data_IF_508075735276
#
_entry.id   IF_508075735276
#
_cell.length_a   1.000
_cell.length_b   1.000
_cell.length_c   1.000
_cell.angle_alpha   90.00
_cell.angle_beta   90.00
_cell.angle_gamma   90.00
#
_symmetry.space_group_name_H-M   'P 1'
#
loop_
_entity.id
_entity.type
_entity.pdbx_description
1 polymer ?
#
# COMPACT_ATOMS: atom_id res chain seq x y z
N UNK A 1 20.76 -10.40 -32.96
CA UNK A 1 20.95 -9.13 -31.78
C UNK A 1 19.96 -7.85 -32.04
N UNK A 2 18.84 -7.99 -31.64
CA UNK A 2 17.84 -6.76 -32.15
C UNK A 2 18.36 -5.48 -30.62
N UNK A 3 19.14 -4.11 -31.28
CA UNK A 3 19.06 -3.28 -30.75
C UNK A 3 17.50 -2.56 -30.04
N UNK A 4 16.27 -2.53 -29.03
CA UNK A 4 15.48 -2.14 -28.15
C UNK A 4 15.66 -0.61 -28.17
N UNK A 5 15.31 -0.03 -29.28
CA UNK A 5 15.14 1.74 -29.35
C UNK A 5 14.54 2.06 -27.98
N UNK A 6 14.91 2.20 -26.85
CA UNK A 6 14.24 2.74 -25.18
C UNK A 6 13.78 4.11 -25.93
N UNK A 7 12.90 4.50 -27.12
CA UNK A 7 12.38 5.70 -26.88
C UNK A 7 12.08 6.53 -25.37
N UNK A 8 13.06 7.51 -25.12
CA UNK A 8 12.93 8.19 -24.18
C UNK A 8 12.11 9.24 -24.75
N UNK A 9 10.90 9.31 -24.15
CA UNK A 9 9.73 10.54 -24.93
C UNK A 9 9.81 11.92 -24.36
N UNK A 10 10.22 13.26 -25.06
CA UNK A 10 10.58 14.42 -24.41
C UNK A 10 10.14 14.68 -22.86
N UNK A 11 11.11 15.01 -21.84
CA UNK A 11 10.50 15.05 -20.77
C UNK A 11 9.58 16.49 -20.35
N UNK A 12 8.33 16.80 -20.89
CA UNK A 12 7.68 17.90 -20.70
C UNK A 12 7.36 17.33 -18.84
N UNK A 13 7.39 18.65 -17.86
CA UNK A 13 6.83 18.84 -16.84
C UNK A 13 5.72 17.81 -16.74
N UNK A 14 5.18 16.78 -16.94
CA UNK A 14 3.91 16.23 -16.63
C UNK A 14 3.41 16.50 -15.37
N UNK A 15 2.76 17.32 -14.80
CA UNK A 15 1.45 17.39 -13.68
C UNK A 15 0.95 16.17 -13.62
N UNK A 16 0.66 15.33 -12.63
CA UNK A 16 -0.12 14.12 -12.38
C UNK A 16 -1.14 14.19 -11.14
N UNK A 17 -2.31 14.44 -11.29
CA UNK A 17 -3.60 14.48 -10.61
C UNK A 17 -3.59 12.86 -9.45
N UNK A 18 -3.30 13.36 -7.74
CA UNK A 18 -3.49 12.09 -7.05
C UNK A 18 -4.69 12.24 -6.56
N UNK A 19 -5.95 11.32 -6.73
CA UNK A 19 -6.91 10.67 -6.40
C UNK A 19 -7.07 10.25 -5.19
N UNK A 20 -7.93 10.77 -4.30
CA UNK A 20 -8.22 10.35 -3.03
C UNK A 20 -7.20 11.34 -2.06
N UNK A 21 -6.39 12.19 -2.59
CA UNK A 21 -5.53 12.49 -1.76
C UNK A 21 -6.45 13.86 -1.04
N UNK A 22 -5.96 13.87 0.36
CA UNK A 22 -6.66 15.44 1.13
C UNK A 22 -5.26 15.95 1.29
N UNK A 23 -5.21 17.69 1.38
CA UNK A 23 -4.41 18.50 1.47
C UNK A 23 -4.38 18.44 2.58
N UNK A 24 -3.27 18.51 3.69
CA UNK A 24 -2.93 18.27 4.71
C UNK A 24 -2.91 19.98 5.28
N UNK A 25 -2.87 20.84 4.72
CA UNK A 25 -3.22 22.28 5.03
C UNK A 25 -4.21 23.17 4.59
N UNK A 26 -5.12 22.70 3.84
CA UNK A 26 -6.30 23.26 3.88
C UNK A 26 -7.61 21.75 3.82
N UNK A 27 -7.07 20.68 4.07
CA UNK A 27 -7.73 19.59 3.87
C UNK A 27 -9.11 19.35 2.88
N UNK A 28 -8.66 19.73 1.38
CA UNK A 28 -9.11 19.87 0.24
C UNK A 28 -8.75 18.34 -0.20
N UNK A 29 -10.01 17.94 -0.57
CA UNK A 29 -10.10 16.63 -1.46
C UNK A 29 -9.89 16.79 -2.71
N UNK A 30 -8.89 15.99 -3.06
CA UNK A 30 -8.41 15.84 -4.71
C UNK A 30 -8.53 17.08 -5.67
N UNK A 31 -7.27 17.43 -4.97
CA UNK A 31 -6.28 18.88 -5.38
C UNK A 31 -4.75 18.93 -5.37
N UNK A 32 -4.56 17.55 -4.65
CA UNK A 32 -2.64 17.23 -4.72
C UNK A 32 -2.74 16.96 -6.41
N UNK A 33 -1.65 17.65 -6.79
CA UNK A 33 -0.59 16.78 -7.95
C UNK A 33 0.70 16.75 -7.86
N UNK A 34 1.39 16.07 -8.67
CA UNK A 34 2.78 15.42 -8.25
C UNK A 34 3.25 15.54 -9.92
N UNK A 35 4.77 16.57 -10.06
CA UNK A 35 5.60 16.22 -10.72
C UNK A 35 6.48 16.14 -10.45
N UNK A 36 7.33 15.77 -11.36
CA UNK A 36 9.39 15.32 -11.08
C UNK A 36 10.15 16.78 -12.15
N UNK A 37 10.94 17.06 -11.04
CA UNK A 37 11.38 18.40 -11.90
C UNK A 37 13.36 17.49 -11.97
N UNK A 38 14.23 18.28 -12.54
CA UNK A 38 15.83 17.90 -11.99
C UNK A 38 16.27 17.88 -10.55
N UNK A 39 15.53 18.85 -9.92
CA UNK A 39 15.43 18.67 -8.10
C UNK A 39 14.90 17.36 -7.48
N UNK A 40 13.90 16.58 -8.77
CA UNK A 40 13.26 15.30 -7.87
C UNK A 40 11.72 15.57 -8.00
N UNK A 41 11.05 14.48 -7.02
CA UNK A 41 9.69 14.33 -7.33
C UNK A 41 8.66 16.07 -6.00
N UNK A 42 7.97 16.72 -6.64
CA UNK A 42 7.36 17.45 -5.75
C UNK A 42 5.79 16.70 -6.13
N UNK A 43 4.98 17.31 -4.51
CA UNK A 43 3.63 17.47 -4.32
C UNK A 43 3.10 18.90 -4.24
N UNK A 44 2.03 19.37 -5.10
CA UNK A 44 1.33 20.20 -4.67
C UNK A 44 0.32 20.40 -4.69
N UNK A 45 -0.78 21.20 -3.77
CA UNK A 45 -2.22 21.62 -3.99
C UNK A 45 -2.53 22.69 -4.88
N UNK A 46 -3.34 22.38 -5.65
CA UNK A 46 -3.68 23.43 -6.59
C UNK A 46 -4.60 24.67 -6.07
N UNK A 47 -6.06 24.23 -4.79
CA UNK A 47 -6.03 25.32 -3.96
C UNK A 47 -5.87 26.21 -3.38
N UNK A 48 -4.68 25.71 -2.29
CA UNK A 48 -4.20 26.56 -1.25
C UNK A 48 -2.28 26.57 -1.61
N UNK A 49 -1.66 26.48 -2.71
CA UNK A 49 -0.53 26.37 -2.95
C UNK A 49 0.22 25.46 -1.88
N UNK A 50 0.08 24.71 -1.37
CA UNK A 50 0.69 23.72 -0.11
C UNK A 50 1.51 22.90 -1.22
N UNK A 51 3.11 22.89 -1.07
CA UNK A 51 4.62 21.99 -1.93
C UNK A 51 4.96 21.43 -1.43
N UNK A 52 5.54 20.22 -1.31
CA UNK A 52 6.23 19.06 -0.29
C UNK A 52 6.54 18.12 -1.46
N UNK A 53 8.42 18.38 -1.03
CA UNK A 53 9.38 17.36 -1.53
C UNK A 53 9.57 15.74 -1.19
N UNK A 54 9.27 15.28 -2.07
CA UNK A 54 9.44 13.46 -1.67
C UNK A 54 10.42 13.17 -2.23
N UNK A 55 11.15 12.25 -1.11
CA UNK A 55 12.49 11.70 -1.84
C UNK A 55 12.18 10.97 -3.08
N UNK A 56 13.17 10.70 -3.75
CA UNK A 56 12.79 9.71 -5.30
C UNK A 56 12.67 8.68 -4.32
N UNK A 57 11.81 7.57 -4.69
CA UNK A 57 11.57 6.09 -4.05
C UNK A 57 12.56 5.06 -5.08
N UNK A 58 13.70 5.82 -4.97
CA UNK A 58 15.23 4.58 -6.35
C UNK A 58 15.54 3.70 -5.29
N UNK A 59 15.30 4.38 -3.55
CA UNK A 59 16.21 2.98 -2.83
C UNK A 59 14.90 2.33 -2.10
N UNK A 60 13.64 2.35 -2.54
CA UNK A 60 12.95 1.09 -2.29
C UNK A 60 13.40 0.33 -3.70
N UNK A 61 14.65 -0.30 -3.80
CA UNK A 61 14.22 -1.60 -4.03
C UNK A 61 13.92 -2.83 -3.45
N UNK A 62 13.00 -3.09 -3.12
CA UNK A 62 12.50 -4.28 -2.45
C UNK A 62 13.83 -5.22 -2.50
N UNK A 63 14.45 -5.25 -1.41
CA UNK A 63 15.96 -5.64 -1.08
C UNK A 63 14.97 -7.24 -0.65
N UNK A 64 15.50 -7.77 -2.03
CA UNK A 64 14.62 -9.24 -2.29
C UNK A 64 14.86 -10.46 -1.13
N UNK A 65 14.73 -9.91 0.17
CA UNK A 65 15.22 -10.89 1.55
C UNK A 65 13.41 -10.92 2.07
N UNK A 66 12.76 -11.62 1.09
CA UNK A 66 11.45 -11.55 1.92
C UNK A 66 11.59 -12.08 3.35
N UNK A 67 10.51 -10.81 3.66
CA UNK A 67 10.76 -11.07 4.95
C UNK A 67 10.17 -11.84 5.79
N UNK A 68 10.49 -13.07 6.44
CA UNK A 68 9.97 -14.12 6.82
C UNK A 68 8.59 -13.89 8.22
N UNK A 69 7.50 -13.17 7.20
CA UNK A 69 6.04 -13.04 7.89
C UNK A 69 5.64 -14.29 8.63
N UNK A 70 5.72 -14.57 9.54
CA UNK A 70 4.92 -15.88 10.46
C UNK A 70 3.91 -16.66 9.69
N UNK A 71 3.35 -16.52 8.56
CA UNK A 71 2.68 -16.85 7.55
C UNK A 71 2.79 -17.14 6.82
N UNK A 72 4.27 -17.39 6.18
CA UNK A 72 5.26 -18.24 5.64
C UNK A 72 5.19 -19.63 5.33
N UNK A 73 4.48 -20.41 5.77
CA UNK A 73 5.21 -22.09 5.61
C UNK A 73 6.38 -22.56 5.15
N UNK A 74 7.06 -22.58 6.25
CA UNK A 74 8.41 -22.96 5.55
C UNK A 74 8.23 -24.79 5.58
N UNK A 75 8.02 -25.38 4.67
CA UNK A 75 7.93 -26.55 4.58
C UNK A 75 6.36 -26.91 4.45
N UNK A 76 6.21 -27.93 3.58
CA UNK A 76 4.54 -28.10 3.18
C UNK A 76 4.66 -29.28 4.58
N UNK A 77 3.60 -28.79 5.27
CA UNK A 77 3.13 -29.70 5.95
C UNK A 77 2.20 -31.38 5.78
N UNK A 78 2.11 -32.36 6.19
CA UNK A 78 1.91 -33.65 5.53
C UNK A 78 0.74 -33.41 5.69
N UNK A 79 -0.25 -33.83 4.72
CA UNK A 79 -2.01 -33.80 4.55
C UNK A 79 -2.13 -34.25 6.10
N UNK A 80 -2.56 -33.77 7.00
CA UNK A 80 -3.38 -33.84 8.14
C UNK A 80 -4.85 -34.31 7.36
N UNK A 81 -5.00 -35.58 7.00
CA UNK A 81 -6.19 -36.35 7.06
C UNK A 81 -6.69 -36.09 8.16
N UNK A 82 -8.05 -35.34 8.87
CA UNK A 82 -9.15 -35.70 9.54
C UNK A 82 -9.88 -34.11 9.22
N UNK A 83 -10.68 -33.62 8.03
CA UNK A 83 -11.56 -32.99 8.26
C UNK A 83 -12.52 -33.33 9.04
N UNK A 84 -12.61 -33.88 9.62
CA UNK A 84 -13.98 -34.41 10.97
C UNK A 84 -14.44 -33.46 11.58
N UNK A 85 -15.18 -32.86 11.48
CA UNK A 85 -15.70 -31.23 12.36
C UNK A 85 -16.37 -31.82 14.07
N UNK A 86 -15.53 -31.54 14.45
CA UNK A 86 -16.11 -32.07 15.94
C UNK A 86 -17.19 -31.23 16.65
N UNK A 87 -18.15 -31.42 16.86
CA UNK A 87 -19.20 -30.28 17.68
C UNK A 87 -18.57 -30.01 18.90
N UNK A 88 -18.91 -28.55 18.82
CA UNK A 88 -18.52 -27.90 20.01
C UNK A 88 -19.95 -27.94 20.91
N UNK A 89 -19.32 -27.61 22.28
CA UNK A 89 -20.80 -27.98 23.27
C UNK A 89 -20.79 -27.02 23.94
N UNK A 90 -21.64 -25.83 23.82
CA UNK A 90 -21.54 -24.73 23.91
C UNK A 90 -22.73 -24.67 25.80
N UNK A 91 -21.96 -24.13 26.82
CA UNK A 91 -23.01 -24.99 28.22
C UNK A 91 -23.74 -23.59 28.00
N UNK A 92 -24.82 -23.76 28.05
CA UNK A 92 -25.88 -22.21 28.84
C UNK A 92 -24.84 -21.76 30.27
N UNK A 93 -25.04 -20.50 30.40
CA UNK A 93 -24.39 -19.84 31.25
C UNK A 93 -25.73 -19.52 32.23
N UNK A 94 -26.18 -20.58 33.45
CA UNK A 94 -27.02 -20.36 34.01
C UNK A 94 -27.16 -18.94 34.63
N UNK A 95 -28.46 -18.32 34.12
CA UNK A 95 -28.96 -17.51 35.02
C UNK A 95 -30.09 -17.60 35.39
N UNK A 96 -30.14 -18.36 36.75
CA UNK A 96 -31.64 -18.58 37.09
C UNK A 96 -32.09 -17.88 38.44
N UNK A 97 -32.26 -16.34 38.24
CA UNK A 97 -32.72 -15.63 39.73
C UNK A 97 -34.17 -16.22 40.33
N UNK A 98 -33.95 -16.45 41.52
CA UNK A 98 -34.75 -16.66 42.70
C UNK A 98 -35.54 -15.33 43.38
N UNK A 99 -36.72 -15.32 43.60
CA UNK A 99 -38.33 -14.31 44.32
C UNK A 99 -37.51 -14.38 45.93
#
# INVERSE_FOLDING_TARGET
MGAGGLSRGRASLKKRFIAGAVCPRCSAMDRIVMYTTEEGTFRECVDCGFEDRQPEAADMTPASETLKTRVTPTEPDPPKKDDTPQPVRILPSGSGGTH
#
